data_IF_356868614363
#
_entry.id   IF_356868614363
#
_cell.length_a   1.000
_cell.length_b   1.000
_cell.length_c   1.000
_cell.angle_alpha   90.00
_cell.angle_beta   90.00
_cell.angle_gamma   90.00
#
_symmetry.space_group_name_H-M   'P 1'
#
loop_
_entity.id
_entity.type
_entity.pdbx_description
1 polymer ?
#
# COMPACT_ATOMS: atom_id res chain seq x y z
N UNK A 1 -27.49 -22.10 -18.06
CA UNK A 1 -25.89 -21.16 -17.34
C UNK A 1 -26.14 -21.04 -15.90
N UNK A 2 -24.65 -20.85 -15.59
CA UNK A 2 -24.95 -20.13 -13.97
C UNK A 2 -25.08 -19.25 -14.17
N UNK A 3 -25.66 -18.30 -13.61
CA UNK A 3 -26.12 -16.61 -13.90
C UNK A 3 -25.19 -16.11 -12.40
N UNK A 4 -25.13 -16.82 -11.20
CA UNK A 4 -24.09 -16.57 -10.58
C UNK A 4 -22.97 -17.35 -9.96
N UNK A 5 -22.14 -16.45 -9.51
CA UNK A 5 -20.45 -17.54 -9.04
C UNK A 5 -20.07 -17.00 -7.37
N UNK A 6 -20.02 -17.83 -6.52
CA UNK A 6 -19.73 -17.70 -5.31
C UNK A 6 -18.00 -16.82 -5.13
N UNK A 7 -17.46 -17.07 -5.75
CA UNK A 7 -15.55 -16.68 -5.61
C UNK A 7 -15.20 -16.65 -7.46
N UNK A 8 -14.25 -15.39 -7.69
CA UNK A 8 -13.90 -14.98 -9.01
C UNK A 8 -12.92 -15.85 -9.92
N UNK A 9 -12.45 -16.97 -8.82
CA UNK A 9 -11.64 -18.00 -9.41
C UNK A 9 -12.87 -18.85 -10.42
N UNK A 10 -14.02 -18.61 -10.00
CA UNK A 10 -15.40 -19.96 -10.85
C UNK A 10 -15.86 -19.10 -11.93
N UNK A 11 -15.17 -17.80 -12.58
CA UNK A 11 -15.86 -16.81 -13.33
C UNK A 11 -15.36 -18.08 -14.92
N UNK A 12 -16.08 -17.61 -16.21
CA UNK A 12 -15.39 -17.92 -17.26
C UNK A 12 -14.13 -17.34 -17.30
N UNK A 13 -12.96 -17.85 -18.37
CA UNK A 13 -12.10 -17.36 -18.98
C UNK A 13 -12.22 -15.87 -19.44
N UNK A 14 -11.54 -14.68 -19.41
CA UNK A 14 -12.21 -12.78 -19.82
C UNK A 14 -10.91 -12.34 -19.03
N UNK A 15 -11.50 -11.03 -19.39
CA UNK A 15 -10.76 -9.66 -19.02
C UNK A 15 -11.34 -9.20 -17.87
N UNK A 16 -10.71 -8.33 -16.68
CA UNK A 16 -11.37 -7.49 -15.61
C UNK A 16 -11.55 -6.03 -16.27
N UNK A 17 -12.57 -5.48 -16.62
CA UNK A 17 -13.13 -4.06 -16.76
C UNK A 17 -12.36 -3.35 -15.66
N UNK A 18 -12.35 -2.03 -16.08
CA UNK A 18 -12.42 -0.90 -15.13
C UNK A 18 -13.40 -0.67 -13.88
N UNK A 19 -12.83 -0.46 -12.95
CA UNK A 19 -14.29 0.13 -11.99
C UNK A 19 -15.12 0.72 -11.68
N UNK A 20 -16.51 0.76 -11.68
CA UNK A 20 -17.21 1.86 -11.88
C UNK A 20 -17.53 2.97 -10.48
N UNK A 21 -17.87 3.96 -10.36
CA UNK A 21 -18.03 4.75 -9.44
C UNK A 21 -18.56 4.16 -8.25
N UNK A 22 -19.11 3.62 -8.33
CA UNK A 22 -20.07 3.10 -7.23
C UNK A 22 -18.88 1.75 -6.46
N UNK A 23 -17.71 1.57 -7.18
CA UNK A 23 -16.49 0.60 -6.65
C UNK A 23 -16.89 -1.05 -7.27
N UNK A 24 -18.11 -1.47 -8.05
CA UNK A 24 -18.24 -2.79 -8.47
C UNK A 24 -17.35 -2.66 -9.29
N UNK A 25 -17.12 -4.37 -9.06
CA UNK A 25 -15.88 -4.82 -9.77
C UNK A 25 -16.63 -5.28 -11.47
N UNK A 26 -16.01 -5.14 -12.82
CA UNK A 26 -16.42 -5.55 -13.43
C UNK A 26 -15.77 -6.33 -14.35
N UNK A 27 -16.35 -7.84 -14.88
CA UNK A 27 -16.01 -8.89 -15.76
C UNK A 27 -16.07 -8.94 -16.81
N UNK A 28 -15.31 -9.30 -17.99
CA UNK A 28 -15.83 -9.31 -19.57
C UNK A 28 -15.16 -10.68 -19.89
N UNK A 29 -16.15 -11.73 -19.74
CA UNK A 29 -15.69 -13.17 -20.32
C UNK A 29 -15.88 -12.94 -21.69
N UNK A 30 -14.37 -14.18 -22.04
CA UNK A 30 -14.59 -14.51 -23.78
C UNK A 30 -15.76 -14.67 -24.90
N UNK A 31 -16.76 -15.13 -23.95
CA UNK A 31 -18.32 -15.33 -24.39
C UNK A 31 -18.61 -13.80 -24.94
N UNK A 32 -18.46 -12.85 -24.14
CA UNK A 32 -18.83 -11.77 -24.62
C UNK A 32 -20.02 -11.40 -23.45
N UNK A 33 -20.11 -12.20 -22.57
CA UNK A 33 -21.14 -11.86 -20.87
C UNK A 33 -20.41 -10.68 -20.53
N UNK A 34 -21.23 -9.96 -19.73
CA UNK A 34 -20.14 -9.00 -18.59
C UNK A 34 -20.77 -9.73 -17.28
N UNK A 35 -20.10 -9.71 -15.99
CA UNK A 35 -20.30 -10.15 -14.90
C UNK A 35 -20.06 -8.60 -13.96
N UNK A 36 -20.70 -8.86 -13.16
CA UNK A 36 -20.59 -7.72 -11.96
C UNK A 36 -20.42 -7.93 -10.77
N UNK A 37 -19.48 -7.82 -9.52
CA UNK A 37 -19.72 -7.98 -8.23
C UNK A 37 -20.74 -7.24 -7.57
N UNK A 38 -21.01 -8.79 -6.58
CA UNK A 38 -22.55 -8.64 -5.42
C UNK A 38 -21.58 -9.27 -4.21
N UNK A 39 -22.49 -8.84 -3.08
CA UNK A 39 -22.70 -9.26 -1.76
C UNK A 39 -21.88 -10.52 -1.28
N UNK A 40 -22.45 -11.05 -2.32
CA UNK A 40 -22.60 -12.68 -2.66
C UNK A 40 -21.24 -13.13 -3.46
N UNK A 41 -20.56 -12.54 -3.87
CA UNK A 41 -19.95 -12.65 -5.13
C UNK A 41 -20.02 -12.25 -6.67
N UNK A 42 -20.28 -12.88 -8.09
CA UNK A 42 -20.28 -12.08 -9.19
C UNK A 42 -21.78 -12.85 -10.01
N UNK A 43 -22.31 -11.58 -10.12
CA UNK A 43 -23.68 -11.80 -11.26
C UNK A 43 -23.12 -11.73 -12.63
N UNK A 44 -24.50 -12.47 -13.67
CA UNK A 44 -23.89 -12.42 -14.93
C UNK A 44 -25.11 -11.35 -15.27
N UNK A 45 -24.41 -9.79 -15.82
CA UNK A 45 -25.19 -8.77 -15.92
C UNK A 45 -25.84 -9.26 -17.35
N UNK A 46 -27.55 -9.40 -17.15
CA UNK A 46 -28.66 -9.64 -18.37
C UNK A 46 -28.55 -8.04 -19.00
N UNK A 47 -28.66 -7.54 -19.62
CA UNK A 47 -29.44 -6.17 -20.74
C UNK A 47 -30.84 -6.70 -20.58
N UNK A 48 -31.71 -5.64 -19.65
CA UNK A 48 -33.12 -5.27 -19.62
C UNK A 48 -33.33 -5.42 -21.04
N UNK A 49 -33.12 -6.77 -21.96
CA UNK A 49 -33.85 -6.77 -23.22
C UNK A 49 -35.17 -6.68 -23.50
N UNK A 50 -35.95 -5.42 -23.35
CA UNK A 50 -37.20 -5.08 -24.27
C UNK A 50 -37.87 -6.25 -23.26
N UNK A 51 -38.62 -6.15 -22.77
CA UNK A 51 -40.34 -6.65 -22.83
C UNK A 51 -40.54 -6.87 -24.11
N UNK A 52 -40.91 -7.83 -24.45
CA UNK A 52 -41.66 -7.87 -26.07
C UNK A 52 -42.96 -7.75 -26.10
N UNK A 53 -43.17 -6.47 -26.68
CA UNK A 53 -43.62 -5.75 -27.12
C UNK A 53 -45.07 -6.98 -27.86
N UNK A 54 -45.92 -7.68 -27.38
CA UNK A 54 -46.76 -8.30 -27.92
C UNK A 54 -47.89 -7.03 -28.15
N UNK A 55 -47.56 -7.12 -29.63
CA UNK A 55 -48.33 -5.73 -30.53
C UNK A 55 -49.73 -6.01 -30.75
N UNK A 56 -50.64 -6.01 -29.67
CA UNK A 56 -52.08 -6.61 -30.02
C UNK A 56 -53.21 -5.51 -29.13
N UNK A 57 -53.52 -4.39 -29.31
CA UNK A 57 -54.70 -3.35 -29.26
C UNK A 57 -54.79 -2.38 -27.94
N UNK A 58 -54.41 -1.42 -28.45
CA UNK A 58 -55.13 -0.04 -28.01
C UNK A 58 -55.87 0.12 -26.55
N UNK A 59 -55.35 1.26 -25.77
CA UNK A 59 -56.09 1.89 -25.70
C UNK A 59 -55.82 2.84 -24.53
N UNK A 60 -55.47 4.34 -24.88
CA UNK A 60 -55.29 5.75 -24.05
C UNK A 60 -55.23 5.27 -22.74
N UNK A 61 -54.15 6.20 -21.97
CA UNK A 61 -54.44 7.87 -21.35
C UNK A 61 -53.21 8.31 -21.09
N UNK A 62 -52.70 9.69 -21.50
CA UNK A 62 -52.11 10.32 -20.64
C UNK A 62 -51.91 10.56 -19.72
N UNK A 63 -50.53 10.55 -19.43
CA UNK A 63 -49.86 11.63 -17.98
C UNK A 63 -48.40 11.75 -18.16
N UNK A 64 -47.91 12.67 -18.50
CA UNK A 64 -46.22 13.41 -18.06
C UNK A 64 -46.91 13.72 -16.59
N UNK A 65 -45.44 13.27 -15.80
CA UNK A 65 -45.59 13.26 -14.12
C UNK A 65 -44.28 14.32 -14.09
N UNK A 66 -44.42 15.65 -14.10
CA UNK A 66 -43.54 16.70 -14.04
C UNK A 66 -43.31 16.61 -12.30
N UNK A 67 -41.69 17.27 -12.03
CA UNK A 67 -40.84 16.87 -11.13
C UNK A 67 -41.03 18.32 -10.18
N UNK A 68 -42.56 18.57 -9.74
CA UNK A 68 -42.71 19.21 -8.24
C UNK A 68 -43.89 19.29 -7.58
N UNK A 69 -43.54 18.64 -6.66
CA UNK A 69 -44.70 17.85 -5.78
C UNK A 69 -43.76 16.70 -4.48
N UNK A 70 -42.93 17.72 -3.83
CA UNK A 70 -42.20 17.57 -2.85
C UNK A 70 -41.65 18.77 -1.57
N UNK A 71 -42.32 19.49 -1.77
CA UNK A 71 -42.02 20.43 -0.62
C UNK A 71 -43.39 20.53 -0.35
N UNK A 72 -44.28 20.26 0.83
CA UNK A 72 -45.02 20.83 1.29
C UNK A 72 -45.10 19.56 2.74
N UNK A 73 -44.96 20.59 3.85
CA UNK A 73 -45.52 20.03 5.46
C UNK A 73 -44.68 20.17 6.25
N UNK A 74 -44.11 21.57 6.73
CA UNK A 74 -44.17 21.36 8.84
C UNK A 74 -44.13 22.76 8.62
N UNK A 75 -45.03 23.46 9.09
CA UNK A 75 -45.22 24.57 9.63
C UNK A 75 -46.32 24.04 10.70
N UNK A 76 -45.22 24.57 11.62
CA UNK A 76 -46.02 24.51 13.21
C UNK A 76 -46.44 25.54 13.78
N UNK A 77 -47.60 25.61 14.82
CA UNK A 77 -47.52 26.88 15.40
C UNK A 77 -48.37 27.80 14.84
N UNK A 78 -49.94 28.18 15.63
CA UNK A 78 -50.51 29.41 15.92
C UNK A 78 -51.59 29.22 17.29
N UNK A 79 -51.37 29.91 18.43
CA UNK A 79 -52.11 30.04 19.22
C UNK A 79 -52.79 31.24 19.05
N UNK A 80 -53.85 31.89 18.83
CA UNK A 80 -55.23 32.91 19.29
C UNK A 80 -54.28 34.04 19.32
N UNK A 81 -54.50 35.27 18.60
CA UNK A 81 -56.02 36.18 18.56
C UNK A 81 -55.50 37.61 18.60
N UNK A 82 -56.48 38.01 17.11
CA UNK A 82 -56.88 39.47 17.26
C UNK A 82 -56.26 40.35 15.83
N UNK A 83 -57.24 40.54 15.14
CA UNK A 83 -57.51 41.78 13.94
C UNK A 83 -56.73 42.57 14.26
N UNK A 84 -56.10 42.86 12.54
CA UNK A 84 -56.18 44.40 11.94
C UNK A 84 -55.86 44.54 10.82
N UNK A 85 -56.29 44.77 9.41
CA UNK A 85 -55.51 44.82 8.16
C UNK A 85 -55.34 46.07 8.37
N UNK A 86 -53.76 46.49 8.29
CA UNK A 86 -52.86 47.84 8.20
C UNK A 86 -52.03 47.26 7.06
N UNK A 87 -51.89 47.69 6.24
CA UNK A 87 -50.86 47.91 4.20
C UNK A 87 -50.03 48.34 5.15
N UNK A 88 -48.68 47.81 5.05
CA UNK A 88 -47.41 48.93 5.12
C UNK A 88 -46.42 47.91 4.46
N UNK A 89 -45.68 48.25 3.41
CA UNK A 89 -44.65 47.99 3.02
C UNK A 89 -43.01 46.84 3.42
N UNK A 90 -43.35 46.00 3.53
CA UNK A 90 -41.85 45.37 4.48
C UNK A 90 -40.93 45.51 3.38
N UNK A 91 -39.87 46.39 3.97
CA UNK A 91 -38.89 46.40 3.25
C UNK A 91 -38.39 45.07 3.81
N UNK A 92 -37.61 44.28 2.26
CA UNK A 92 -36.85 42.87 2.82
C UNK A 92 -35.65 43.44 3.37
N UNK A 93 -35.56 43.16 4.75
CA UNK A 93 -33.86 42.73 5.71
C UNK A 93 -33.51 41.41 4.44
N UNK A 94 -32.38 41.78 3.80
CA UNK A 94 -31.53 40.64 2.90
C UNK A 94 -30.91 39.46 4.46
N UNK A 95 -31.58 38.45 4.63
CA UNK A 95 -31.15 37.68 5.51
C UNK A 95 -29.95 36.88 5.29
N UNK A 96 -28.93 37.41 5.78
CA UNK A 96 -27.60 36.60 5.50
C UNK A 96 -27.53 35.19 5.48
N UNK A 97 -28.31 34.27 6.44
CA UNK A 97 -28.76 32.78 6.97
C UNK A 97 -28.28 32.11 5.50
N UNK A 98 -29.33 32.01 4.39
CA UNK A 98 -28.62 31.26 3.64
C UNK A 98 -27.69 31.11 2.68
N UNK A 99 -26.94 32.04 2.83
CA UNK A 99 -25.69 32.04 2.02
C UNK A 99 -24.57 31.59 3.53
N UNK A 100 -24.92 31.34 4.35
CA UNK A 100 -23.65 30.63 5.38
C UNK A 100 -24.04 29.36 5.63
N UNK A 101 -25.50 29.30 5.43
CA UNK A 101 -25.46 27.29 5.66
C UNK A 101 -25.26 26.33 3.64
N UNK A 102 -25.44 27.62 2.85
CA UNK A 102 -24.56 26.74 1.50
C UNK A 102 -23.11 26.79 1.62
N UNK A 103 -22.82 28.10 2.34
CA UNK A 103 -21.07 27.96 2.31
C UNK A 103 -20.29 26.50 3.40
N UNK A 104 -21.43 26.70 4.56
CA UNK A 104 -21.41 24.90 5.61
C UNK A 104 -21.70 23.79 4.65
N UNK A 105 -22.21 23.77 3.90
CA UNK A 105 -22.97 22.67 2.87
C UNK A 105 -21.68 22.04 1.74
N UNK A 106 -20.96 23.24 1.11
CA UNK A 106 -20.12 23.07 -0.32
C UNK A 106 -18.33 23.41 0.79
N UNK A 107 -18.67 23.84 2.58
CA UNK A 107 -17.15 23.35 3.50
C UNK A 107 -16.97 21.96 3.51
N UNK A 108 -18.32 21.23 3.71
CA UNK A 108 -18.35 20.12 4.46
C UNK A 108 -18.25 19.15 3.81
N UNK A 109 -18.76 19.07 2.33
CA UNK A 109 -18.49 18.57 0.87
C UNK A 109 -17.39 18.51 0.09
N UNK A 110 -16.91 19.47 0.52
CA UNK A 110 -15.62 20.04 -0.41
C UNK A 110 -14.23 18.91 0.69
N UNK A 111 -14.29 19.05 1.89
CA UNK A 111 -13.39 18.98 2.89
C UNK A 111 -13.71 17.18 2.70
N UNK A 112 -14.73 16.48 2.80
CA UNK A 112 -14.61 14.73 2.58
C UNK A 112 -14.33 14.57 1.33
N UNK A 113 -14.55 15.36 0.35
CA UNK A 113 -14.26 14.57 -0.84
C UNK A 113 -12.51 15.03 -1.23
N UNK A 114 -11.65 15.97 -0.21
CA UNK A 114 -10.30 16.28 -0.03
C UNK A 114 -9.60 14.60 0.46
N UNK A 115 -10.46 14.66 1.62
CA UNK A 115 -10.04 13.29 2.63
C UNK A 115 -10.10 11.86 1.98
N UNK A 116 -11.31 11.82 1.40
CA UNK A 116 -11.67 10.55 0.31
C UNK A 116 -10.58 10.56 -1.13
N UNK A 117 -9.88 11.93 -1.79
CA UNK A 117 -9.50 11.91 -2.71
C UNK A 117 -7.64 12.07 -2.31
N UNK A 118 -7.46 12.35 -1.06
CA UNK A 118 -6.05 11.96 -0.39
C UNK A 118 -6.04 10.43 0.07
N UNK A 119 -7.18 10.10 0.73
CA UNK A 119 -6.64 8.34 1.55
C UNK A 119 -7.07 7.36 -0.41
N UNK A 120 -7.33 7.82 -1.36
CA UNK A 120 -7.41 6.92 -2.60
C UNK A 120 -6.16 7.68 -3.28
N UNK A 121 -5.56 8.66 -3.55
CA UNK A 121 -4.63 9.11 -4.39
C UNK A 121 -3.37 9.06 -3.78
N UNK A 122 -3.11 8.61 -2.20
CA UNK A 122 -2.32 8.44 -1.56
C UNK A 122 -1.03 7.32 -2.26
N UNK A 123 -0.66 7.55 -3.16
CA UNK A 123 0.51 7.09 -3.89
C UNK A 123 1.39 5.87 -2.25
N UNK A 124 0.96 4.82 -2.12
CA UNK A 124 1.67 4.10 -1.01
C UNK A 124 3.13 4.17 -1.26
N UNK A 125 4.01 5.13 -0.21
CA UNK A 125 5.18 5.34 0.31
C UNK A 125 6.02 4.13 -0.34
N UNK A 126 6.35 3.92 -0.77
CA UNK A 126 7.73 3.16 -1.27
C UNK A 126 8.72 2.89 0.26
N UNK A 127 8.54 2.21 0.83
CA UNK A 127 9.99 2.28 1.88
C UNK A 127 11.23 2.82 1.51
N UNK A 128 11.49 3.40 2.76
CA UNK A 128 12.55 4.05 2.51
C UNK A 128 14.28 3.05 2.46
N UNK A 129 13.78 1.82 2.72
CA UNK A 129 14.35 0.87 2.95
C UNK A 129 14.67 -0.33 1.31
N UNK A 130 13.89 0.55 0.41
CA UNK A 130 13.80 -0.17 -0.83
C UNK A 130 14.60 0.17 -2.02
N UNK A 131 15.44 -0.61 -3.08
CA UNK A 131 15.71 -0.07 -3.82
C UNK A 131 17.65 0.00 -3.65
N UNK A 132 18.01 -0.26 -2.68
CA UNK A 132 19.08 -0.24 -2.43
C UNK A 132 19.67 -2.02 -1.88
N UNK A 133 21.64 -2.05 -1.82
CA UNK A 133 21.87 -3.05 -1.72
C UNK A 133 22.32 -3.25 0.12
N UNK A 134 21.99 -3.53 1.10
CA UNK A 134 22.91 -3.13 2.29
C UNK A 134 23.65 -4.66 2.37
N UNK A 135 25.00 -3.75 2.50
CA UNK A 135 26.20 -4.72 2.62
C UNK A 135 26.45 -4.75 4.11
N UNK A 136 26.76 -5.94 4.57
CA UNK A 136 27.39 -6.64 5.66
C UNK A 136 28.68 -7.74 5.44
N UNK A 137 29.63 -7.18 5.90
CA UNK A 137 30.93 -7.81 6.04
C UNK A 137 30.69 -8.55 8.02
N UNK A 138 30.74 -9.61 8.20
CA UNK A 138 30.93 -10.21 9.35
C UNK A 138 31.99 -11.34 9.34
N UNK A 139 33.25 -10.84 10.43
CA UNK A 139 34.28 -11.53 11.09
C UNK A 139 33.88 -12.11 11.78
N UNK A 140 33.64 -12.82 12.44
CA UNK A 140 33.66 -13.84 13.80
C UNK A 140 34.84 -14.07 14.28
N UNK A 141 35.87 -14.28 13.64
CA UNK A 141 37.65 -14.42 13.86
C UNK A 141 37.63 -16.09 14.10
N UNK A 142 36.68 -16.86 13.93
CA UNK A 142 36.54 -18.29 14.18
C UNK A 142 36.44 -19.04 12.70
N UNK A 143 35.24 -18.80 11.87
CA UNK A 143 35.46 -19.37 10.29
C UNK A 143 34.53 -19.13 9.41
N UNK A 144 33.92 -17.59 9.84
CA UNK A 144 32.92 -16.71 8.60
C UNK A 144 33.20 -15.54 8.58
N UNK A 145 34.50 -15.10 7.44
CA UNK A 145 34.60 -13.90 7.32
C UNK A 145 33.88 -13.64 5.62
N UNK A 146 33.10 -13.33 5.74
CA UNK A 146 31.52 -13.16 4.86
C UNK A 146 31.50 -11.67 4.62
N UNK A 147 31.45 -11.22 3.32
CA UNK A 147 30.62 -10.20 3.05
C UNK A 147 28.96 -10.17 2.71
N UNK A 148 28.28 -9.73 2.63
CA UNK A 148 26.97 -10.40 2.31
C UNK A 148 25.91 -9.09 2.26
N UNK A 149 24.92 -9.46 1.11
CA UNK A 149 24.32 -8.24 0.78
C UNK A 149 22.57 -8.63 0.82
N UNK A 150 22.34 -7.30 1.02
CA UNK A 150 20.09 -7.81 1.48
C UNK A 150 19.86 -6.72 0.75
N UNK A 151 18.75 -7.24 -0.33
CA UNK A 151 18.15 -5.68 -1.41
C UNK A 151 16.84 -6.61 -1.03
N UNK A 152 16.01 -5.26 0.06
CA UNK A 152 14.69 -5.01 0.02
C UNK A 152 13.67 -4.48 -1.20
N UNK A 153 12.68 -5.68 -1.55
CA UNK A 153 11.66 -5.32 -2.52
C UNK A 153 10.56 -5.20 -2.12
N UNK A 154 9.81 -4.96 -3.06
CA UNK A 154 8.11 -5.30 -2.54
C UNK A 154 7.90 -7.17 -2.54
N UNK A 155 7.54 -7.94 -1.56
CA UNK A 155 6.88 -8.83 -1.67
C UNK A 155 8.12 -9.99 -1.54
N UNK A 156 9.71 -9.26 -1.64
CA UNK A 156 10.86 -10.05 -1.56
C UNK A 156 11.89 -9.43 -1.14
N UNK A 157 12.97 -10.21 -0.36
CA UNK A 157 14.09 -10.17 0.00
C UNK A 157 15.02 -10.37 -0.38
N UNK A 158 16.02 -9.89 -1.56
CA UNK A 158 17.15 -10.79 -2.08
C UNK A 158 18.54 -10.90 -1.23
N UNK A 159 19.02 -12.28 -1.28
CA UNK A 159 20.23 -11.92 -0.23
C UNK A 159 21.35 -12.69 -1.46
N UNK A 160 23.01 -11.26 -1.28
CA UNK A 160 23.62 -12.10 -1.80
C UNK A 160 24.80 -12.62 -0.67
N UNK A 161 25.05 -13.69 -1.49
CA UNK A 161 26.33 -14.23 -0.48
C UNK A 161 27.47 -14.56 -1.42
N UNK A 162 28.43 -14.82 -0.76
CA UNK A 162 29.47 -15.45 -1.87
C UNK A 162 29.51 -16.40 -2.38
N UNK A 163 30.10 -16.56 -3.75
CA UNK A 163 29.67 -18.24 -4.41
C UNK A 163 29.64 -19.31 -3.77
N UNK A 164 31.48 -19.65 -3.00
CA UNK A 164 31.59 -20.52 -2.21
C UNK A 164 30.81 -20.31 -0.89
N UNK A 165 29.83 -19.86 -0.18
CA UNK A 165 29.52 -19.96 0.92
C UNK A 165 28.52 -21.09 1.08
N UNK A 166 28.48 -22.25 2.19
CA UNK A 166 27.59 -22.95 2.34
C UNK A 166 26.04 -22.10 2.17
N UNK A 167 25.52 -21.27 2.60
CA UNK A 167 24.52 -20.66 2.15
C UNK A 167 24.09 -20.50 0.74
N UNK A 168 24.74 -20.63 -0.01
CA UNK A 168 24.29 -21.08 -1.76
C UNK A 168 23.89 -22.24 -2.02
N UNK A 169 22.82 -22.58 -2.53
CA UNK A 169 22.23 -23.94 -3.16
C UNK A 169 23.05 -24.25 -3.78
N UNK A 170 22.77 -25.47 -4.25
CA UNK A 170 23.58 -26.63 -5.27
C UNK A 170 23.59 -26.00 -6.91
N UNK A 171 22.47 -25.15 -7.42
CA UNK A 171 22.46 -25.08 -8.36
C UNK A 171 22.11 -23.24 -8.43
N UNK A 172 22.86 -22.41 -7.86
CA UNK A 172 22.37 -21.22 -7.09
C UNK A 172 22.26 -19.99 -8.56
N UNK A 173 21.69 -19.35 -8.45
CA UNK A 173 21.78 -17.96 -9.61
C UNK A 173 23.02 -17.21 -9.10
N UNK A 174 23.79 -17.10 -9.74
CA UNK A 174 24.95 -16.07 -10.04
C UNK A 174 24.84 -14.82 -10.49
N UNK A 175 25.52 -14.37 -9.53
CA UNK A 175 24.99 -13.00 -10.62
C UNK A 175 26.12 -12.93 -11.57
N UNK A 176 26.10 -11.10 -12.23
CA UNK A 176 27.37 -11.10 -13.45
C UNK A 176 28.26 -11.00 -13.24
N UNK A 177 28.94 -10.72 -11.80
CA UNK A 177 30.90 -10.61 -11.35
C UNK A 177 31.00 -12.12 -11.40
N UNK A 178 30.07 -13.09 -11.44
CA UNK A 178 30.43 -14.26 -11.17
C UNK A 178 31.07 -14.74 -9.61
N UNK A 179 31.10 -13.89 -8.52
CA UNK A 179 31.22 -13.95 -7.26
C UNK A 179 30.51 -13.80 -5.95
N UNK A 180 28.98 -13.76 -6.54
CA UNK A 180 28.09 -13.43 -5.59
C UNK A 180 26.83 -14.90 -6.17
N UNK A 181 26.17 -15.82 -4.89
CA UNK A 181 25.25 -15.93 -5.43
C UNK A 181 23.64 -15.26 -4.92
N UNK A 182 22.64 -15.61 -5.97
CA UNK A 182 21.48 -14.68 -5.56
C UNK A 182 20.57 -15.85 -5.13
N UNK A 183 19.99 -15.36 -3.70
CA UNK A 183 18.73 -15.92 -3.17
C UNK A 183 17.63 -15.41 -2.84
N UNK A 184 16.42 -15.51 -3.01
CA UNK A 184 14.88 -14.67 -3.00
C UNK A 184 14.42 -15.21 -2.22
N UNK A 185 13.94 -14.70 -1.44
CA UNK A 185 13.08 -15.19 0.14
C UNK A 185 11.80 -14.71 -0.24
N UNK A 186 11.29 -15.45 0.45
CA UNK A 186 9.56 -14.49 0.20
C UNK A 186 9.43 -13.81 1.37
N UNK A 187 9.08 -11.95 1.19
CA UNK A 187 9.49 -11.09 2.49
C UNK A 187 8.63 -11.57 4.32
N UNK A 188 9.60 -10.95 4.78
CA UNK A 188 9.40 -10.74 6.02
C UNK A 188 7.73 -9.46 5.70
N UNK A 189 6.81 -9.86 6.32
CA UNK A 189 5.72 -8.62 6.58
C UNK A 189 6.25 -7.28 7.13
N UNK A 190 6.61 -6.37 6.47
CA UNK A 190 7.03 -5.15 6.62
C UNK A 190 6.12 -3.95 7.33
N UNK A 191 6.42 -3.52 8.45
CA UNK A 191 5.40 -2.85 8.75
C UNK A 191 5.76 -1.25 9.57
N UNK A 192 5.84 -0.41 8.75
CA UNK A 192 6.02 1.19 9.20
C UNK A 192 5.52 1.41 10.58
N UNK A 193 6.09 1.93 11.67
CA UNK A 193 5.91 2.48 13.08
C UNK A 193 6.07 3.92 12.92
N UNK A 194 6.91 4.63 11.83
CA UNK A 194 7.24 5.72 11.99
C UNK A 194 8.76 5.74 12.25
N UNK A 195 8.90 5.56 13.22
CA UNK A 195 10.23 5.71 13.74
C UNK A 195 11.36 4.62 13.18
N UNK A 196 10.48 3.65 12.75
CA UNK A 196 11.59 2.36 12.56
C UNK A 196 10.26 1.26 11.77
N UNK A 197 11.06 0.37 11.07
CA UNK A 197 10.14 -0.52 10.12
C UNK A 197 10.34 -1.96 11.22
N UNK A 198 9.25 -2.70 11.25
CA UNK A 198 9.37 -3.70 12.00
C UNK A 198 8.72 -5.15 10.98
N UNK A 199 9.87 -5.62 10.44
CA UNK A 199 9.71 -6.89 9.99
C UNK A 199 9.83 -8.36 10.35
N UNK A 200 8.82 -8.85 10.32
CA UNK A 200 8.17 -10.06 11.23
C UNK A 200 8.34 -11.11 10.17
N UNK A 201 9.45 -12.29 10.82
CA UNK A 201 9.10 -13.53 10.16
C UNK A 201 7.77 -14.50 10.14
N UNK A 202 6.87 -14.86 9.19
CA UNK A 202 5.41 -15.44 9.06
C UNK A 202 5.85 -17.11 10.51
N UNK A 203 6.86 -17.31 10.24
CA UNK A 203 6.75 -19.06 10.40
C UNK A 203 7.51 -18.70 11.86
N UNK A 204 8.88 -18.07 12.11
CA UNK A 204 9.30 -17.40 13.46
C UNK A 204 9.02 -17.13 14.80
N UNK A 205 7.64 -15.86 14.30
CA UNK A 205 7.11 -15.38 15.49
C UNK A 205 7.80 -14.17 15.81
N UNK A 206 9.43 -14.70 15.30
CA UNK A 206 10.51 -12.87 15.41
C UNK A 206 10.41 -12.26 14.53
N UNK A 207 10.18 -10.36 15.28
CA UNK A 207 10.03 -9.29 14.49
C UNK A 207 11.17 -8.85 14.69
N UNK A 208 12.17 -8.19 14.03
CA UNK A 208 13.16 -7.57 14.11
C UNK A 208 12.58 -5.71 13.99
N UNK A 209 13.24 -4.95 14.52
CA UNK A 209 13.39 -3.47 14.29
C UNK A 209 14.56 -2.99 13.14
N UNK A 210 14.09 -2.27 12.26
CA UNK A 210 14.94 -1.49 10.84
C UNK A 210 15.35 -0.49 11.04
N UNK A 211 15.80 0.86 11.40
CA UNK A 211 16.44 1.96 11.51
C UNK A 211 16.97 2.22 10.42
N UNK A 212 16.27 3.09 9.66
CA UNK A 212 16.99 3.19 7.99
C UNK A 212 17.63 4.61 8.57
N UNK A 213 18.87 4.69 7.99
CA UNK A 213 19.50 6.06 8.22
C UNK A 213 20.11 5.94 6.74
N UNK A 214 21.11 7.60 6.34
CA UNK A 214 21.44 7.98 5.20
C UNK A 214 22.05 7.58 4.69
N UNK A 215 23.17 6.36 5.61
CA UNK A 215 24.29 5.40 4.70
C UNK A 215 24.20 3.94 5.15
N UNK A 216 22.96 3.56 5.42
CA UNK A 216 22.81 2.29 5.97
C UNK A 216 21.33 1.85 7.09
N UNK A 217 21.59 0.55 7.66
CA UNK A 217 20.17 0.17 8.31
C UNK A 217 21.05 -0.24 9.79
N UNK A 218 20.81 0.13 10.76
CA UNK A 218 20.73 -0.49 12.31
C UNK A 218 19.54 -1.49 12.42
N UNK A 219 19.90 -2.66 12.48
CA UNK A 219 18.87 -3.61 12.64
C UNK A 219 18.98 -4.28 14.22
N UNK A 220 17.63 -4.18 14.87
CA UNK A 220 17.88 -4.33 16.79
C UNK A 220 16.86 -5.60 16.16
N UNK A 221 17.53 -6.03 17.42
CA UNK A 221 16.43 -7.70 17.93
C UNK A 221 16.32 -7.38 19.23
N UNK A 222 14.56 -7.29 19.23
CA UNK A 222 14.17 -7.19 20.46
C UNK A 222 14.00 -8.02 21.51
N UNK A 223 14.22 -9.60 20.64
CA UNK A 223 14.46 -11.09 21.99
C UNK A 223 15.91 -11.03 22.05
N UNK A 224 17.29 -10.53 21.56
CA UNK A 224 18.50 -10.45 22.11
C UNK A 224 19.01 -9.29 22.72
N UNK A 225 18.44 -7.94 22.19
CA UNK A 225 18.68 -6.92 23.02
C UNK A 225 20.14 -6.54 22.08
N UNK A 226 20.21 -6.63 20.69
CA UNK A 226 21.61 -6.93 20.42
C UNK A 226 20.94 -5.93 18.91
N UNK A 227 21.94 -5.07 18.34
CA UNK A 227 21.88 -4.33 17.37
C UNK A 227 23.21 -4.60 16.67
N UNK A 228 23.35 -4.84 14.92
CA UNK A 228 23.42 -4.89 13.52
C UNK A 228 23.49 -3.78 12.93
N UNK A 229 24.67 -2.70 12.71
CA UNK A 229 24.65 -1.97 11.37
C UNK A 229 25.18 -2.45 9.96
N UNK A 230 24.34 -2.25 9.11
CA UNK A 230 24.51 -2.29 7.69
C UNK A 230 24.70 -1.53 6.75
N UNK A 231 25.98 -1.53 6.21
CA UNK A 231 25.70 -0.11 4.92
C UNK A 231 25.27 -0.02 3.81
N UNK A 232 24.18 0.66 3.53
CA UNK A 232 23.91 0.67 1.61
C UNK A 232 24.92 1.44 0.85
N UNK A 233 25.22 3.09 1.79
CA UNK A 233 26.20 3.65 0.82
C UNK A 233 27.69 3.83 0.48
N UNK A 234 27.82 2.42 0.11
CA UNK A 234 29.07 1.83 -0.71
C UNK A 234 28.30 1.21 -2.15
N UNK A 235 29.55 1.12 -2.91
CA UNK A 235 29.73 0.42 -4.15
C UNK A 235 30.04 -1.14 -3.61
N UNK A 236 28.98 -1.83 -4.48
CA UNK A 236 29.37 -3.41 -4.54
C UNK A 236 30.84 -3.97 -4.25
N UNK A 237 31.18 -5.13 -2.83
CA UNK A 237 32.30 -5.26 -2.72
C UNK A 237 33.33 -5.82 -4.18
N UNK A 238 34.32 -5.53 -4.62
CA UNK A 238 35.08 -6.08 -5.26
C UNK A 238 36.04 -7.18 -4.36
N UNK A 239 35.58 -8.46 -4.73
CA UNK A 239 36.57 -9.83 -4.28
C UNK A 239 36.97 -10.20 -4.62
N UNK A 240 38.63 -10.21 -4.17
CA UNK A 240 39.98 -11.22 -4.76
C UNK A 240 39.87 -12.09 -3.77
N UNK A 241 40.63 -13.21 -4.19
CA UNK A 241 41.13 -14.62 -3.70
C UNK A 241 42.09 -14.67 -3.01
N UNK A 242 41.85 -15.33 -1.70
CA UNK A 242 43.34 -15.41 -0.56
C UNK A 242 44.02 -16.83 -1.02
N UNK A 243 45.28 -16.81 -0.43
CA UNK A 243 45.99 -18.06 -0.72
C UNK A 243 45.24 -19.52 -0.15
N UNK A 244 43.71 -19.02 0.33
CA UNK A 244 43.25 -20.64 0.91
C UNK A 244 41.54 -20.30 -0.36
N UNK A 245 41.87 -19.64 -1.21
CA UNK A 245 40.09 -19.53 -2.16
C UNK A 245 39.12 -19.39 -1.85
N UNK A 246 39.17 -18.16 -0.39
CA UNK A 246 38.43 -17.63 -0.05
C UNK A 246 38.30 -16.22 -0.70
N UNK A 247 36.95 -15.68 -1.14
CA UNK A 247 36.35 -14.68 -1.30
C UNK A 247 36.47 -13.54 -0.27
N UNK A 248 37.63 -12.54 -0.67
CA UNK A 248 37.75 -10.99 0.60
C UNK A 248 37.47 -10.01 0.04
N UNK A 249 36.28 -8.93 0.31
CA UNK A 249 37.11 -7.68 -0.29
C UNK A 249 38.15 -6.98 -0.26
N UNK A 250 38.54 -6.47 -0.88
CA UNK A 250 39.47 -5.50 -1.48
C UNK A 250 39.88 -4.50 0.04
N UNK A 251 40.87 -4.07 0.14
CA UNK A 251 41.45 -3.15 0.99
C UNK A 251 40.83 -1.82 1.49
N UNK A 252 40.79 -1.36 0.07
CA UNK A 252 40.17 -0.20 -0.41
C UNK A 252 38.47 -0.10 -0.09
N UNK A 253 37.93 -1.35 -0.55
CA UNK A 253 36.68 -1.25 -0.10
C UNK A 253 35.99 -1.77 1.61
N UNK A 254 36.69 -2.16 2.24
CA UNK A 254 37.37 -2.27 3.95
C UNK A 254 37.21 -1.14 4.76
N UNK A 255 37.95 -0.17 4.03
CA UNK A 255 38.23 0.72 4.70
C UNK A 255 37.30 1.74 4.23
N UNK A 256 36.52 2.09 3.16
CA UNK A 256 35.22 2.59 3.03
C UNK A 256 34.18 2.05 3.68
N UNK A 257 33.98 0.75 3.86
CA UNK A 257 32.85 0.09 4.87
C UNK A 257 33.02 0.60 6.09
N UNK A 258 34.09 0.12 6.82
CA UNK A 258 34.43 0.77 7.88
C UNK A 258 34.42 2.10 8.29
N UNK A 259 34.91 3.08 7.71
CA UNK A 259 34.09 4.75 7.80
C UNK A 259 32.63 4.83 7.74
N UNK A 260 32.15 4.32 6.77
CA UNK A 260 30.74 4.52 6.83
C UNK A 260 29.56 3.46 7.64
N UNK A 261 30.46 2.51 8.31
CA UNK A 261 29.91 1.88 9.58
C UNK A 261 30.08 2.80 11.29
N UNK A 262 31.14 3.20 11.09
CA UNK A 262 31.69 4.01 11.81
C UNK A 262 30.24 5.33 12.15
N UNK A 263 30.30 5.76 11.19
CA UNK A 263 29.03 7.02 11.15
C UNK A 263 28.06 6.59 11.36
N UNK A 264 27.33 5.60 10.76
CA UNK A 264 25.60 4.93 10.99
C UNK A 264 25.70 4.90 12.70
N UNK A 265 27.40 3.84 13.45
CA UNK A 265 27.08 3.82 14.32
C UNK A 265 26.99 5.28 15.39
N UNK A 266 27.12 6.19 14.80
CA UNK A 266 27.26 7.77 15.34
C UNK A 266 25.35 8.44 15.28
N UNK A 267 24.39 7.28 14.51
CA UNK A 267 23.45 8.01 14.31
C UNK A 267 22.55 7.11 15.07
N UNK A 268 22.79 5.82 15.24
CA UNK A 268 22.17 4.41 15.79
C UNK A 268 20.92 5.21 16.87
N UNK A 269 19.82 4.24 16.71
CA UNK A 269 18.62 4.75 17.96
C UNK A 269 19.50 4.35 19.19
N UNK A 270 18.59 5.01 20.38
CA UNK A 270 19.49 5.17 21.33
C UNK A 270 19.12 3.69 22.22
N UNK A 271 18.28 2.81 21.87
CA UNK A 271 17.99 1.42 21.69
C UNK A 271 19.13 0.62 21.50
N UNK A 272 20.38 1.05 20.98
CA UNK A 272 21.30 0.11 20.72
C UNK A 272 22.75 0.47 21.73
N UNK A 273 22.29 1.54 22.07
CA UNK A 273 23.87 2.14 23.56
C UNK A 273 24.10 1.56 24.26
N UNK A 274 23.38 0.63 24.78
CA UNK A 274 24.16 -0.29 25.94
C UNK A 274 23.64 -2.03 25.33
N UNK A 275 22.58 -2.27 23.45
CA UNK A 275 23.64 -3.37 22.84
C UNK A 275 24.94 -3.71 23.10
N UNK A 276 24.96 -4.97 22.82
CA UNK A 276 26.31 -5.91 22.51
C UNK A 276 26.55 -5.54 21.28
N UNK A 277 27.80 -5.27 21.05
CA UNK A 277 27.85 -5.08 19.56
C UNK A 277 28.18 -6.51 18.76
N UNK A 278 27.66 -6.62 18.01
CA UNK A 278 28.19 -8.03 17.28
C UNK A 278 28.88 -7.98 15.86
#
# INVERSE_FOLDING_TARGET
>A
MRNHVSRWEDLPPGDWLANDEHGVHWYRADDGSHWHSVDDGYRLWEEENSQSIDNSKTQNQNKDFNYEDFYDDYDEDDYDDNDTYVSRSFRRKKSVLPAFLMLIIIGVLGASGYFVYDYITKEVPVPELYGEIYWNYADNGFDVEEVNGLLFQQERITRFYPKFSEMCDTDPLIDESGYFCIREVTALNIWDKGDYYEACDPELITCIHLYVQEKGITIYDPEWQNCVDIVSSIEKPELVTDENDRLNPTDEWMEEYYQIKSEIKYERPSVCDESFDV
#
